data_IF_067022988720
#
_entry.id   IF_067022988720
#
_cell.length_a   1.000
_cell.length_b   1.000
_cell.length_c   1.000
_cell.angle_alpha   90.00
_cell.angle_beta   90.00
_cell.angle_gamma   90.00
#
_symmetry.space_group_name_H-M   'P 1'
#
loop_
_entity.id
_entity.type
_entity.pdbx_description
1 polymer ?
#
# COMPACT_ATOMS: atom_id res chain seq x y z
N UNK A 1 -38.49 -10.72 10.46
CA UNK A 1 -37.57 -11.10 11.12
C UNK A 1 -36.15 -10.88 10.49
N UNK A 2 -35.30 -10.45 10.36
CA UNK A 2 -33.98 -10.04 10.09
C UNK A 2 -33.02 -11.69 10.19
N UNK A 3 -32.84 -12.46 9.07
CA UNK A 3 -31.94 -13.87 9.34
C UNK A 3 -30.63 -13.36 10.24
N UNK A 4 -30.06 -14.27 11.25
CA UNK A 4 -28.70 -13.78 11.24
C UNK A 4 -27.55 -14.18 10.61
N UNK A 5 -26.74 -12.98 10.64
CA UNK A 5 -25.78 -12.74 9.71
C UNK A 5 -24.60 -14.25 10.12
N UNK A 6 -24.12 -15.17 8.72
CA UNK A 6 -23.39 -16.47 9.31
C UNK A 6 -22.03 -16.04 9.98
N UNK A 7 -21.68 -16.36 10.72
CA UNK A 7 -20.48 -16.09 11.67
C UNK A 7 -18.69 -16.11 10.78
N UNK A 8 -19.74 -16.69 9.18
CA UNK A 8 -18.37 -17.02 8.46
C UNK A 8 -17.10 -15.55 8.15
N UNK A 9 -17.84 -14.86 8.41
CA UNK A 9 -17.28 -12.84 7.95
C UNK A 9 -15.92 -12.90 9.19
N UNK A 10 -16.06 -13.23 10.43
CA UNK A 10 -15.11 -13.28 11.47
C UNK A 10 -13.99 -14.35 11.14
N UNK A 11 -14.54 -15.28 11.08
CA UNK A 11 -13.39 -16.33 10.56
C UNK A 11 -12.30 -15.78 9.42
N UNK A 12 -12.96 -14.71 8.07
CA UNK A 12 -12.34 -14.32 7.24
C UNK A 12 -11.33 -13.00 7.08
N UNK A 13 -11.84 -12.47 8.60
CA UNK A 13 -11.14 -11.36 9.30
C UNK A 13 -9.97 -11.80 10.46
N UNK A 14 -9.97 -12.70 10.59
CA UNK A 14 -8.81 -13.75 11.56
C UNK A 14 -7.38 -13.20 10.88
N UNK A 15 -7.05 -13.62 9.50
CA UNK A 15 -5.58 -12.95 9.27
C UNK A 15 -5.30 -12.03 9.02
N UNK A 16 -6.45 -10.64 8.77
CA UNK A 16 -5.93 -9.17 8.63
C UNK A 16 -5.88 -8.63 10.16
N UNK A 17 -6.89 -9.52 11.48
CA UNK A 17 -6.10 -8.72 12.54
C UNK A 17 -4.88 -9.58 13.67
N UNK A 18 -4.60 -11.13 12.85
CA UNK A 18 -3.16 -11.07 12.89
C UNK A 18 -2.39 -9.84 12.40
N UNK A 19 -2.38 -9.61 10.86
CA UNK A 19 -1.40 -9.22 10.45
C UNK A 19 -1.31 -7.28 10.91
N UNK A 20 -2.50 -7.02 11.45
CA UNK A 20 -2.80 -5.16 12.30
C UNK A 20 -2.41 -5.61 13.62
N UNK A 21 -2.16 -6.34 14.27
CA UNK A 21 -1.31 -6.63 15.56
C UNK A 21 0.08 -6.88 15.34
N UNK A 22 0.43 -7.81 14.33
CA UNK A 22 2.00 -8.03 14.19
C UNK A 22 2.41 -6.42 13.78
N UNK A 23 1.63 -6.13 12.98
CA UNK A 23 2.64 -4.82 12.30
C UNK A 23 2.80 -3.68 13.69
N UNK A 24 1.38 -4.11 13.99
CA UNK A 24 1.07 -2.60 15.76
C UNK A 24 2.57 -3.01 16.40
N UNK A 25 2.82 -4.22 16.56
CA UNK A 25 3.97 -4.30 17.59
C UNK A 25 5.28 -4.29 17.30
N UNK A 26 5.52 -4.66 15.83
CA UNK A 26 6.75 -3.86 15.07
C UNK A 26 7.05 -2.19 15.25
N UNK A 27 5.97 -1.80 15.06
CA UNK A 27 6.00 -0.25 14.88
C UNK A 27 6.06 0.07 16.77
N UNK A 28 5.18 -0.77 17.24
CA UNK A 28 5.87 -0.28 19.07
C UNK A 28 7.11 -0.79 19.33
N UNK A 29 7.57 -1.89 19.15
CA UNK A 29 9.25 -1.87 19.32
C UNK A 29 10.16 -1.16 18.49
N UNK A 30 9.63 -0.65 17.35
CA UNK A 30 10.77 1.02 16.76
C UNK A 30 10.47 2.06 17.80
N UNK A 31 8.96 2.38 18.36
CA UNK A 31 8.88 3.66 18.82
C UNK A 31 9.55 3.35 20.51
N UNK A 32 9.61 1.89 21.06
CA UNK A 32 10.03 2.45 22.25
C UNK A 32 11.57 2.17 22.50
N UNK A 33 11.89 1.90 21.40
CA UNK A 33 13.72 1.34 21.53
C UNK A 33 14.73 2.26 21.89
N UNK A 34 14.97 3.19 22.70
CA UNK A 34 15.12 4.30 23.16
C UNK A 34 17.41 4.07 22.96
N UNK A 35 17.47 4.10 21.96
CA UNK A 35 19.22 4.08 22.14
C UNK A 35 19.73 2.70 21.86
N UNK A 36 18.86 1.41 20.89
CA UNK A 36 19.80 0.77 20.46
C UNK A 36 19.47 1.28 18.82
N UNK A 37 20.47 0.25 18.04
CA UNK A 37 20.12 0.63 16.73
C UNK A 37 18.84 -0.41 16.27
N UNK A 38 18.43 0.73 16.31
CA UNK A 38 16.63 0.00 14.96
C UNK A 38 16.89 -1.05 14.40
N UNK A 39 16.13 -2.32 13.91
CA UNK A 39 16.86 -3.07 12.98
C UNK A 39 15.93 -3.07 11.96
N UNK A 40 15.76 -2.90 11.00
CA UNK A 40 15.45 -2.09 9.67
C UNK A 40 14.21 -3.66 9.29
N UNK A 41 14.96 -4.69 10.05
CA UNK A 41 13.01 -5.89 9.98
C UNK A 41 12.40 -5.56 10.79
N UNK A 42 12.25 -5.26 11.68
CA UNK A 42 11.04 -4.42 12.05
C UNK A 42 10.03 -3.20 11.30
N UNK A 43 11.36 -1.95 11.06
CA UNK A 43 10.62 -1.30 10.58
C UNK A 43 9.82 -1.55 9.17
N UNK A 44 10.85 -2.61 8.35
CA UNK A 44 9.99 -3.18 7.03
C UNK A 44 8.97 -4.00 7.29
N UNK A 45 8.67 -4.99 8.55
CA UNK A 45 7.48 -5.56 8.78
C UNK A 45 6.63 -4.92 9.13
N UNK A 46 6.69 -3.75 10.15
CA UNK A 46 5.39 -2.90 10.07
C UNK A 46 4.76 -2.03 8.56
N UNK A 47 6.00 -1.68 8.06
CA UNK A 47 5.66 -1.35 6.78
C UNK A 47 5.21 -2.13 5.83
N UNK A 48 4.83 -3.42 5.53
CA UNK A 48 4.79 -4.61 4.68
C UNK A 48 3.10 -4.51 5.68
N UNK A 49 2.84 -4.82 7.28
CA UNK A 49 1.79 -5.12 7.61
C UNK A 49 0.37 -3.75 7.19
N UNK A 50 1.40 -2.63 7.57
CA UNK A 50 0.74 -1.10 7.24
C UNK A 50 -0.06 -1.19 5.69
N UNK A 51 0.63 -2.00 4.99
CA UNK A 51 0.23 -1.55 3.01
C UNK A 51 -0.60 -2.60 2.59
N UNK A 52 -0.24 -3.76 3.40
CA UNK A 52 -1.14 -5.04 3.30
C UNK A 52 -2.60 -4.68 3.63
N UNK A 53 -2.64 -3.95 5.03
CA UNK A 53 -4.05 -3.79 5.46
C UNK A 53 -4.78 -2.27 4.34
N UNK A 54 -4.05 -1.35 4.25
CA UNK A 54 -4.26 0.09 3.35
C UNK A 54 -4.69 -0.93 2.18
N UNK A 55 -4.06 -1.18 1.26
CA UNK A 55 -4.48 -2.30 -0.19
C UNK A 55 -5.91 -2.97 0.22
N UNK A 56 -6.05 -3.74 1.23
CA UNK A 56 -7.10 -4.78 1.67
C UNK A 56 -8.94 -3.84 1.90
N UNK A 57 -8.26 -2.73 2.59
CA UNK A 57 -9.81 -1.75 2.82
C UNK A 57 -9.96 -0.56 2.62
N UNK A 58 -8.45 0.34 2.51
CA UNK A 58 -8.61 1.64 2.11
C UNK A 58 -8.59 1.41 0.53
N UNK A 59 -7.61 1.07 -0.12
CA UNK A 59 -7.87 0.77 -1.66
C UNK A 59 -9.16 0.45 -2.01
N UNK A 60 -9.68 -0.16 -1.62
CA UNK A 60 -11.08 -1.12 -2.11
C UNK A 60 -11.91 0.00 -1.75
N UNK A 61 -12.27 0.87 -0.67
CA UNK A 61 -12.78 2.30 -0.91
C UNK A 61 -12.83 2.87 -1.59
N UNK A 62 -11.62 3.25 -2.19
CA UNK A 62 -11.71 4.27 -3.18
C UNK A 62 -11.83 3.70 -4.28
N UNK A 63 -11.47 2.73 -4.70
CA UNK A 63 -11.66 2.04 -6.49
C UNK A 63 -13.44 1.92 -6.28
N UNK A 64 -14.27 1.70 -5.27
CA UNK A 64 -15.39 1.42 -5.67
C UNK A 64 -16.72 2.34 -5.19
N UNK A 65 -16.23 3.22 -4.37
CA UNK A 65 -17.01 4.61 -3.16
C UNK A 65 -16.47 5.37 -3.84
N UNK A 66 -14.88 5.77 -4.37
CA UNK A 66 -15.04 7.10 -4.45
C UNK A 66 -14.66 7.25 -6.26
N UNK A 67 -13.97 6.70 -7.46
CA UNK A 67 -13.96 6.35 -8.39
C UNK A 67 -14.74 5.78 -9.21
N UNK A 68 -15.97 4.50 -8.49
CA UNK A 68 -16.76 3.63 -9.09
C UNK A 68 -16.47 2.55 -10.35
N UNK A 69 -14.81 2.33 -9.91
CA UNK A 69 -14.30 1.91 -10.82
C UNK A 69 -14.89 0.56 -10.79
N UNK A 70 -15.47 0.34 -12.79
CA UNK A 70 -16.34 -0.87 -13.20
C UNK A 70 -15.45 -1.63 -13.61
N UNK A 71 -15.12 -3.18 -13.54
CA UNK A 71 -14.14 -4.16 -14.63
C UNK A 71 -15.12 -4.56 -15.20
N UNK A 72 -16.62 -4.23 -15.58
CA UNK A 72 -16.76 -4.90 -17.22
C UNK A 72 -16.53 -3.42 -18.24
N UNK A 73 -15.75 -2.43 -17.92
CA UNK A 73 -15.79 -1.25 -18.78
C UNK A 73 -14.97 -1.47 -19.64
N UNK A 74 -14.46 -1.69 -20.88
CA UNK A 74 -13.76 -1.86 -21.13
C UNK A 74 -12.65 -0.51 -21.46
N UNK A 75 -11.28 -0.85 -21.25
CA UNK A 75 -9.99 0.53 -21.63
C UNK A 75 -10.32 1.19 -22.29
N UNK A 76 -9.72 2.46 -22.13
CA UNK A 76 -9.53 3.48 -23.50
C UNK A 76 -8.63 2.35 -24.75
N UNK A 77 -7.74 1.93 -24.19
CA UNK A 77 -6.89 1.16 -24.85
C UNK A 77 -7.52 0.18 -25.53
N UNK A 78 -8.18 -0.35 -25.29
CA UNK A 78 -9.28 -1.45 -25.94
C UNK A 78 -10.06 -0.63 -26.83
N UNK A 79 -10.65 0.31 -26.61
CA UNK A 79 -11.52 0.80 -27.49
C UNK A 79 -11.17 1.72 -28.66
N UNK A 80 -10.27 2.25 -28.47
CA UNK A 80 -9.43 3.38 -29.19
C UNK A 80 -7.69 3.00 -29.65
N UNK A 81 -7.66 1.42 -29.86
CA UNK A 81 -6.68 1.10 -29.79
C UNK A 81 -6.43 1.39 -31.85
N UNK A 82 -5.41 2.01 -31.85
CA UNK A 82 -5.00 2.67 -33.18
C UNK A 82 -3.21 1.94 -33.51
N UNK A 83 -2.70 1.13 -32.33
CA UNK A 83 -1.20 0.48 -32.82
C UNK A 83 -0.19 1.95 -32.58
N UNK A 84 -0.41 2.63 -32.05
CA UNK A 84 -0.04 3.75 -32.11
C UNK A 84 0.18 4.26 -30.44
N UNK A 85 -0.59 5.41 -30.14
CA UNK A 85 -1.09 5.71 -28.94
C UNK A 85 -2.09 5.10 -27.74
N UNK A 86 -3.07 4.24 -28.45
CA UNK A 86 -3.84 3.40 -27.52
C UNK A 86 -3.37 1.50 -28.23
N UNK A 87 -2.62 1.16 -27.44
CA UNK A 87 -2.50 -0.06 -27.21
C UNK A 87 -2.25 -1.59 -26.54
N UNK A 88 -3.06 -2.01 -26.32
CA UNK A 88 -3.31 -3.19 -24.96
C UNK A 88 -2.18 -3.96 -24.64
N UNK A 89 -1.88 -3.12 -23.64
CA UNK A 89 -0.26 -3.38 -23.35
C UNK A 89 -0.70 -5.11 -22.25
N UNK A 90 0.29 -5.98 -22.02
CA UNK A 90 0.55 -6.63 -20.79
C UNK A 90 1.02 -6.08 -19.81
N UNK A 91 -0.75 -6.34 -18.59
CA UNK A 91 -0.08 -5.81 -17.43
C UNK A 91 0.77 -5.77 -16.59
N UNK A 92 2.11 -7.01 -16.75
CA UNK A 92 3.16 -6.90 -16.08
C UNK A 92 4.01 -5.78 -16.75
N UNK A 93 3.96 -5.63 -18.13
CA UNK A 93 5.04 -4.53 -18.71
C UNK A 93 4.45 -3.06 -17.92
N UNK A 94 3.11 -3.40 -18.09
CA UNK A 94 2.32 -1.91 -17.47
C UNK A 94 3.25 -1.71 -15.81
N UNK A 95 3.39 -2.34 -15.17
CA UNK A 95 3.51 -2.67 -14.12
C UNK A 95 4.79 -2.18 -14.08
N UNK A 96 6.20 -2.51 -14.63
CA UNK A 96 7.51 -2.71 -14.66
C UNK A 96 7.84 -1.35 -14.97
N UNK A 97 6.93 -0.33 -15.98
CA UNK A 97 7.26 0.85 -16.25
C UNK A 97 6.25 1.77 -15.14
N UNK A 98 5.33 1.46 -14.70
CA UNK A 98 5.04 2.69 -13.04
C UNK A 98 5.75 1.98 -12.44
N UNK A 99 6.59 0.85 -12.17
CA UNK A 99 7.53 0.83 -10.80
C UNK A 99 8.75 1.28 -10.84
N UNK A 100 9.73 1.27 -12.41
CA UNK A 100 10.51 2.01 -12.75
C UNK A 100 10.46 3.63 -12.59
N UNK A 101 9.26 4.57 -12.85
CA UNK A 101 9.01 5.41 -12.82
C UNK A 101 9.22 6.26 -11.75
N UNK A 102 8.45 5.32 -10.47
CA UNK A 102 8.29 5.19 -8.97
C UNK A 102 10.00 4.95 -8.44
N UNK A 103 10.56 4.13 -8.58
CA UNK A 103 12.19 3.67 -8.14
C UNK A 103 13.25 4.80 -9.23
N UNK A 104 12.72 6.19 -9.40
CA UNK A 104 13.71 6.83 -9.49
C UNK A 104 14.47 7.49 -8.71
N UNK A 105 15.65 8.49 -9.12
CA UNK A 105 16.66 9.08 -8.23
C UNK A 105 15.95 9.77 -7.20
N UNK A 106 14.78 10.68 -7.14
CA UNK A 106 13.67 11.53 -6.07
C UNK A 106 13.68 10.76 -5.11
N UNK A 107 12.77 9.53 -5.22
CA UNK A 107 12.47 8.56 -3.79
C UNK A 107 13.83 7.66 -3.46
N UNK A 108 14.83 7.67 -3.72
CA UNK A 108 15.75 7.45 -3.37
C UNK A 108 16.82 8.21 -2.65
N UNK A 109 16.73 9.44 -2.82
CA UNK A 109 17.73 10.81 -2.17
C UNK A 109 16.66 11.31 -1.29
N UNK A 110 15.45 11.77 -1.40
CA UNK A 110 14.42 12.20 -0.91
C UNK A 110 14.30 11.52 0.70
N UNK A 111 14.21 10.01 0.82
CA UNK A 111 14.39 9.66 2.23
C UNK A 111 15.21 9.81 2.62
N UNK A 112 16.81 9.88 2.24
CA UNK A 112 18.08 9.90 2.76
C UNK A 112 18.45 11.48 3.34
N UNK A 113 17.74 12.43 2.86
CA UNK A 113 17.67 13.64 3.01
C UNK A 113 16.83 13.81 4.07
N UNK A 114 15.92 13.30 4.75
CA UNK A 114 15.02 13.20 5.28
C UNK A 114 15.30 12.81 6.34
N UNK A 115 16.06 11.97 6.44
CA UNK A 115 16.92 10.99 7.75
C UNK A 115 17.16 12.10 8.43
N UNK A 116 18.31 13.09 7.94
CA UNK A 116 19.01 13.60 8.31
C UNK A 116 18.09 14.85 9.70
N UNK A 117 17.12 14.64 9.49
CA UNK A 117 16.01 15.51 10.16
C UNK A 117 15.60 15.07 11.47
N UNK A 118 15.88 13.23 11.21
CA UNK A 118 15.19 12.53 12.06
C UNK A 118 14.95 11.08 11.63
N UNK A 119 15.03 10.24 11.95
CA UNK A 119 14.61 8.70 11.56
C UNK A 119 13.10 8.72 11.60
N UNK A 120 12.71 8.55 12.51
CA UNK A 120 10.90 8.68 12.90
C UNK A 120 9.99 9.54 11.89
N UNK A 121 10.31 10.90 12.45
CA UNK A 121 9.48 11.68 10.85
C UNK A 121 9.25 11.69 10.18
N UNK A 122 10.69 11.06 9.15
CA UNK A 122 10.74 10.54 7.45
C UNK A 122 9.69 9.60 7.47
N UNK A 123 10.55 8.18 8.78
CA UNK A 123 9.41 6.57 8.41
C UNK A 123 7.98 6.79 8.40
N UNK A 124 7.63 8.07 9.33
CA UNK A 124 6.28 7.75 9.42
C UNK A 124 5.54 8.77 8.13
N UNK A 125 6.00 9.94 7.82
CA UNK A 125 5.62 10.56 6.44
C UNK A 125 5.69 9.95 5.58
N UNK A 126 6.72 8.77 4.95
CA UNK A 126 7.06 7.57 4.05
C UNK A 126 5.64 6.54 4.17
N UNK A 127 4.96 6.26 5.63
CA UNK A 127 4.04 5.73 5.63
C UNK A 127 2.50 5.90 5.65
N UNK A 128 2.55 7.23 6.25
CA UNK A 128 1.08 7.82 5.78
C UNK A 128 1.07 8.05 4.49
N UNK A 129 2.19 8.71 3.63
CA UNK A 129 1.93 9.10 2.57
C UNK A 129 1.64 8.00 1.03
N UNK A 130 2.48 7.11 1.56
CA UNK A 130 2.12 5.70 0.67
C UNK A 130 0.83 4.88 0.79
N UNK A 131 0.26 5.20 1.90
CA UNK A 131 -1.37 5.26 2.18
C UNK A 131 -2.14 5.43 1.65
N UNK A 132 -2.26 7.03 2.03
CA UNK A 132 -3.17 7.98 1.67
C UNK A 132 -2.54 8.35 -0.21
N UNK A 133 -1.70 8.52 -0.56
CA UNK A 133 -1.42 9.15 -2.38
C UNK A 133 -1.09 7.53 -2.63
N UNK A 134 -0.69 6.21 -2.27
CA UNK A 134 -0.35 5.32 -3.37
C UNK A 134 -0.98 4.37 -3.28
N UNK A 135 -2.52 4.06 -2.62
CA UNK A 135 -3.60 3.47 -2.65
C UNK A 135 -4.36 3.06 -3.75
#
# INVERSE_FOLDING_TARGET
MPSPKPASGLLKQVPWIAVAVLGAGAMATVALNKGESISAAWLLTAAVCTYLIAYRFYSRIIAADIFGLDATRSTPAERLDDGRDYVPTNKWIVFGHHFAAIAGPGPLVGPTLAAQFGFLPGALWILVGVVLGGA
#
